data_IF_847610066017
#
_entry.id   IF_847610066017
#
_cell.length_a   1.000
_cell.length_b   1.000
_cell.length_c   1.000
_cell.angle_alpha   90.00
_cell.angle_beta   90.00
_cell.angle_gamma   90.00
#
_symmetry.space_group_name_H-M   'P 1'
#
loop_
_entity.id
_entity.type
_entity.pdbx_description
1 polymer ?
#
# COMPACT_ATOMS: atom_id res chain seq x y z
N UNK A 1 -1.33 6.28 -9.76
CA UNK A 1 -0.08 6.55 -9.52
C UNK A 1 0.42 6.17 -8.32
N UNK A 2 -0.21 6.41 -7.07
CA UNK A 2 -0.14 6.39 -5.98
C UNK A 2 0.90 4.82 -5.38
N UNK A 3 -0.55 3.60 -5.76
CA UNK A 3 -0.57 2.07 -6.26
C UNK A 3 0.73 1.63 -7.19
N UNK A 4 1.68 2.56 -7.67
CA UNK A 4 2.55 2.15 -8.56
C UNK A 4 3.73 2.62 -7.89
N UNK A 5 3.54 3.80 -7.52
CA UNK A 5 4.87 4.50 -6.62
C UNK A 5 5.40 3.79 -5.50
N UNK A 6 3.84 3.41 -4.56
CA UNK A 6 4.36 2.93 -3.47
C UNK A 6 5.32 1.64 -3.47
N UNK A 7 4.92 0.67 -4.65
CA UNK A 7 5.73 -0.47 -5.10
C UNK A 7 7.17 -0.14 -5.17
N UNK A 8 7.19 1.22 -5.48
CA UNK A 8 8.66 1.42 -6.16
C UNK A 8 9.73 2.05 -5.37
N UNK A 9 8.97 3.28 -4.67
CA UNK A 9 9.24 3.77 -3.73
C UNK A 9 9.39 3.62 -2.32
N UNK A 10 8.18 2.58 -2.24
CA UNK A 10 7.52 2.11 -0.76
C UNK A 10 6.67 3.06 0.16
N UNK A 11 6.11 2.93 0.36
CA UNK A 11 4.85 3.93 1.64
C UNK A 11 5.54 4.94 2.02
N UNK A 12 6.44 4.94 2.80
CA UNK A 12 7.03 6.34 3.59
C UNK A 12 7.07 7.26 2.66
N UNK A 13 8.07 7.18 1.72
CA UNK A 13 8.64 7.81 0.91
C UNK A 13 7.55 8.57 -0.45
N UNK A 14 6.49 7.58 -0.91
CA UNK A 14 5.36 7.72 -1.25
C UNK A 14 4.30 9.06 -1.12
N UNK A 15 3.96 9.22 0.37
CA UNK A 15 3.85 10.22 1.42
C UNK A 15 4.35 11.59 1.44
N UNK A 16 5.48 11.27 1.57
CA UNK A 16 6.22 12.65 1.88
C UNK A 16 6.29 13.31 0.29
N UNK A 17 6.52 12.46 -0.77
CA UNK A 17 6.54 12.87 -2.31
C UNK A 17 5.36 13.98 -2.68
N UNK A 18 3.96 12.76 -2.14
CA UNK A 18 3.03 13.55 -3.10
C UNK A 18 2.00 13.88 -2.26
N UNK A 19 2.16 14.14 -0.69
CA UNK A 19 1.48 14.42 0.29
C UNK A 19 0.83 15.94 0.09
N UNK A 20 1.92 16.69 0.26
CA UNK A 20 2.08 18.19 0.11
C UNK A 20 0.75 18.40 -1.06
N UNK A 21 1.40 18.25 -2.23
CA UNK A 21 0.95 18.85 -3.49
C UNK A 21 -0.79 18.15 -3.13
N UNK A 22 -1.39 17.09 -3.01
CA UNK A 22 -2.20 16.64 -2.85
C UNK A 22 -3.13 17.41 -2.08
N UNK A 23 -3.20 17.39 -0.85
CA UNK A 23 -3.31 18.33 0.52
C UNK A 23 -3.28 19.37 -0.28
N UNK A 24 -2.22 20.17 -0.56
CA UNK A 24 -2.85 21.78 -1.27
C UNK A 24 -3.75 21.99 -1.92
N UNK A 25 -3.97 21.02 -3.05
CA UNK A 25 -4.63 21.23 -4.50
C UNK A 25 -6.37 20.30 -3.61
N UNK A 26 -6.48 19.73 -2.56
CA UNK A 26 -7.68 19.26 -2.36
C UNK A 26 -8.05 20.78 -1.38
N UNK A 27 -7.54 21.35 -0.23
CA UNK A 27 -7.64 22.33 0.48
C UNK A 27 -8.19 24.12 -0.67
N UNK A 28 -7.71 23.89 -1.43
CA UNK A 28 -8.40 24.75 -2.66
C UNK A 28 -9.71 24.72 -2.98
N UNK A 29 -10.28 23.29 -2.45
CA UNK A 29 -11.71 23.17 -2.70
C UNK A 29 -12.39 23.11 -1.53
N UNK A 30 -12.16 22.56 -0.37
CA UNK A 30 -12.87 22.93 0.91
C UNK A 30 -11.87 21.79 1.76
N UNK A 31 -11.52 22.23 2.73
CA UNK A 31 -11.66 21.50 4.41
C UNK A 31 -11.83 19.96 4.20
N UNK A 32 -13.02 19.71 4.13
CA UNK A 32 -13.56 18.62 3.96
C UNK A 32 -12.75 18.03 3.08
N UNK A 33 -12.45 18.18 2.24
CA UNK A 33 -12.31 17.48 0.67
C UNK A 33 -10.12 17.29 0.94
N UNK A 34 -9.73 18.15 1.52
CA UNK A 34 -8.08 17.90 2.02
C UNK A 34 -8.66 16.78 3.46
N UNK A 35 -9.07 16.94 4.08
CA UNK A 35 -9.28 15.37 4.67
C UNK A 35 -9.39 14.02 4.05
N UNK A 36 -10.03 13.95 3.15
CA UNK A 36 -10.54 12.87 2.32
C UNK A 36 -9.46 12.71 1.62
N UNK A 37 -8.89 13.58 1.38
CA UNK A 37 -7.54 13.38 0.03
C UNK A 37 -6.42 12.74 0.97
N UNK A 38 -6.34 13.13 2.43
CA UNK A 38 -5.33 12.38 3.27
C UNK A 38 -5.26 11.07 3.36
N UNK A 39 -6.96 10.87 3.80
CA UNK A 39 -7.80 9.52 3.99
C UNK A 39 -7.24 8.31 3.28
N UNK A 40 -7.66 8.72 1.91
CA UNK A 40 -7.25 8.07 0.69
C UNK A 40 -5.98 7.85 0.30
N UNK A 41 -5.21 9.17 0.53
CA UNK A 41 -3.67 8.60 0.57
C UNK A 41 -2.64 7.50 1.36
N UNK A 42 -3.55 7.99 2.88
CA UNK A 42 -2.96 6.82 3.77
C UNK A 42 -3.27 5.49 3.47
N UNK A 43 -4.90 5.41 3.11
CA UNK A 43 -5.31 4.02 2.76
C UNK A 43 -4.75 3.29 1.47
N UNK A 44 -4.63 4.15 0.13
CA UNK A 44 -3.97 3.71 -0.64
C UNK A 44 -2.35 3.49 -0.83
N UNK A 45 -1.50 4.36 -0.11
CA UNK A 45 -0.01 3.94 0.39
C UNK A 45 0.06 2.55 0.99
N UNK A 46 -0.84 2.62 2.24
CA UNK A 46 -0.14 1.41 3.06
C UNK A 46 -0.80 0.46 2.50
N UNK A 47 -1.61 0.18 1.46
CA UNK A 47 -2.46 -1.54 1.34
C UNK A 47 -1.82 -1.73 -0.32
N UNK A 48 -1.12 -0.27 -0.76
CA UNK A 48 -0.01 -0.62 -1.84
C UNK A 48 1.12 -1.08 -1.72
N UNK A 49 1.75 -1.49 -0.31
CA UNK A 49 2.70 -1.95 0.13
C UNK A 49 2.47 -3.74 0.02
N UNK A 50 1.81 -4.12 0.06
CA UNK A 50 1.22 -5.60 0.29
C UNK A 50 0.97 -5.79 -1.42
N UNK A 51 1.42 -5.69 -2.30
CA UNK A 51 0.91 -5.54 -3.76
C UNK A 51 1.82 -6.69 -4.54
N UNK A 52 3.70 -6.06 -3.83
CA UNK A 52 4.85 -7.08 -4.75
C UNK A 52 5.27 -7.65 -3.71
N UNK A 53 6.06 -8.68 -3.49
CA UNK A 53 7.20 -9.21 -2.25
C UNK A 53 7.95 -7.55 -1.79
N UNK A 54 8.92 -7.58 -2.67
CA UNK A 54 9.19 -6.08 -2.55
C UNK A 54 8.74 -4.68 -1.74
N UNK A 55 7.24 -4.75 -2.05
CA UNK A 55 6.24 -3.49 -1.68
C UNK A 55 6.40 -3.57 -0.26
N UNK A 56 7.29 -4.10 0.58
CA UNK A 56 7.34 -3.73 1.79
C UNK A 56 8.29 -4.21 2.47
N UNK A 57 8.26 -3.67 3.68
CA UNK A 57 9.76 -4.83 4.87
C UNK A 57 9.27 -5.96 5.25
N UNK A 58 7.57 -5.58 5.86
CA UNK A 58 7.29 -6.58 6.09
C UNK A 58 6.81 -7.82 5.68
N UNK A 59 6.61 -7.90 4.06
CA UNK A 59 6.63 -8.46 3.60
C UNK A 59 7.96 -9.50 3.36
N UNK A 60 8.96 -8.96 3.31
CA UNK A 60 10.61 -9.48 3.26
C UNK A 60 10.80 -10.35 4.58
N UNK A 61 10.47 -9.55 5.61
CA UNK A 61 10.48 -10.03 7.09
C UNK A 61 9.65 -11.67 6.85
N UNK A 62 8.75 -11.45 6.66
CA UNK A 62 7.49 -13.38 6.66
C UNK A 62 7.99 -13.94 5.43
N UNK A 63 8.58 -13.34 4.43
CA UNK A 63 9.31 -14.34 3.33
C UNK A 63 10.70 -14.76 4.00
N UNK A 64 11.37 -13.91 4.99
CA UNK A 64 12.99 -14.79 4.96
C UNK A 64 12.22 -15.39 6.74
N UNK A 65 11.96 -15.28 7.39
CA UNK A 65 11.33 -15.57 8.50
C UNK A 65 10.10 -17.30 7.71
N UNK A 66 9.53 -17.40 6.77
CA UNK A 66 9.18 -18.59 6.08
C UNK A 66 10.44 -19.94 5.55
N UNK A 67 10.96 -18.99 5.14
CA UNK A 67 12.24 -19.63 4.40
C UNK A 67 12.66 -20.90 5.59
N UNK A 68 13.35 -20.30 7.09
CA UNK A 68 14.11 -20.23 8.25
C UNK A 68 12.77 -21.24 9.23
N UNK A 69 11.37 -21.48 8.91
CA UNK A 69 10.86 -22.06 9.73
C UNK A 69 11.33 -23.69 9.93
N UNK A 70 11.41 -24.48 10.58
CA UNK A 70 11.69 -25.45 11.33
C UNK A 70 11.11 -27.20 10.38
N UNK A 71 9.81 -26.90 10.48
CA UNK A 71 9.21 -27.72 10.66
C UNK A 71 8.26 -27.72 8.96
N UNK A 72 7.86 -26.54 8.45
CA UNK A 72 7.24 -25.85 7.21
C UNK A 72 8.07 -24.74 6.76
N UNK A 73 9.59 -25.01 5.97
CA UNK A 73 10.18 -23.99 5.57
C UNK A 73 9.40 -23.81 4.09
N UNK A 74 9.45 -22.76 4.00
CA UNK A 74 8.87 -22.58 2.77
C UNK A 74 9.32 -21.25 1.57
N UNK A 75 9.64 -21.35 0.55
CA UNK A 75 9.87 -20.27 0.05
C UNK A 75 9.42 -19.66 -1.07
N UNK A 76 9.46 -18.23 -0.44
CA UNK A 76 8.30 -17.49 -1.09
C UNK A 76 8.86 -16.59 -1.81
N UNK A 77 8.35 -17.22 -3.49
CA UNK A 77 8.95 -16.20 -4.80
C UNK A 77 8.40 -15.39 -4.88
N UNK A 78 8.42 -14.25 -5.73
CA UNK A 78 7.93 -13.03 -5.68
C UNK A 78 6.69 -13.58 -6.38
N UNK A 79 6.91 -13.89 -7.43
CA UNK A 79 5.51 -14.85 -8.32
C UNK A 79 4.25 -14.95 -7.53
N UNK A 80 4.73 -16.17 -6.23
CA UNK A 80 3.86 -16.84 -5.77
C UNK A 80 3.61 -15.75 -4.79
N UNK A 81 4.09 -14.96 -3.78
CA UNK A 81 3.22 -13.40 -3.12
C UNK A 81 2.27 -12.56 -4.59
N UNK A 82 3.12 -12.27 -5.35
CA UNK A 82 2.08 -11.84 -5.92
C UNK A 82 0.34 -12.46 -6.91
N UNK A 83 0.30 -13.58 -6.67
CA UNK A 83 -1.17 -14.19 -6.83
C UNK A 83 -1.37 -14.13 -5.64
N UNK A 84 -1.09 -13.66 -4.40
CA UNK A 84 -1.75 -13.38 -3.57
C UNK A 84 -2.12 -11.83 -3.47
N UNK A 85 -1.01 -10.97 -3.73
CA UNK A 85 -0.67 -9.31 -3.22
C UNK A 85 -1.89 -8.59 -4.00
N UNK A 86 -1.45 -9.63 -5.43
CA UNK A 86 -3.01 -8.43 -6.03
C UNK A 86 -4.29 -8.61 -6.29
N UNK A 87 -5.28 -10.05 -5.91
CA UNK A 87 -5.98 -10.14 -5.54
C UNK A 87 -6.13 -8.79 -4.09
N UNK A 88 -5.84 -9.33 -3.36
CA UNK A 88 -6.15 -9.09 -1.87
C UNK A 88 -5.81 -7.46 -1.98
N UNK A 89 -4.97 -6.84 -2.49
CA UNK A 89 -4.56 -5.67 -2.50
C UNK A 89 -5.79 -4.67 -2.90
N UNK A 90 -6.01 -5.19 -4.63
CA UNK A 90 -7.38 -4.45 -5.40
C UNK A 90 -8.44 -4.69 -4.39
N UNK A 91 -9.05 -5.56 -3.69
CA UNK A 91 -10.04 -6.30 -3.03
C UNK A 91 -10.38 -5.18 -1.78
N UNK A 92 -9.11 -5.09 -0.94
CA UNK A 92 -8.84 -4.64 0.26
C UNK A 92 -8.83 -2.68 -0.26
N UNK A 93 -7.90 -2.20 -0.92
CA UNK A 93 -8.57 -1.05 -1.63
C UNK A 93 -9.75 -0.38 -1.82
N UNK A 94 -10.13 -1.19 -2.75
CA UNK A 94 -12.09 -0.93 -2.99
C UNK A 94 -12.76 -0.94 -2.33
N UNK A 95 -12.96 -1.97 -0.88
CA UNK A 95 -13.62 -1.87 0.22
C UNK A 95 -13.21 -0.22 0.89
N UNK A 96 -11.60 -0.48 0.93
CA UNK A 96 -11.37 1.34 2.12
C UNK A 96 -12.17 2.20 1.17
N UNK A 97 -11.83 2.56 0.30
CA UNK A 97 -12.58 3.46 -0.81
C UNK A 97 -13.68 3.79 -0.98
N UNK A 98 -14.72 2.41 -0.64
CA UNK A 98 -16.15 2.24 -0.25
C UNK A 98 -16.46 3.29 0.88
N UNK A 99 -15.56 2.55 1.97
CA UNK A 99 -15.67 3.45 3.79
C UNK A 99 -15.51 4.80 3.91
N UNK A 100 -14.16 5.26 2.79
CA UNK A 100 -14.03 6.56 3.08
C UNK A 100 -15.44 7.68 2.38
N UNK A 101 -16.13 7.72 2.84
CA UNK A 101 -17.25 8.31 2.36
C UNK A 101 -16.62 9.88 2.98
N UNK A 102 -17.70 11.13 2.32
CA UNK A 102 -17.47 12.10 2.90
C UNK A 102 -17.65 12.66 4.52
#
# INVERSE_FOLDING_TARGET
VILVLSNLASNVPTVLLLGGRIAAAAAAISASKEKKAWLILAWVSTVAGNLSLLGSAANLIVCEQARRAPHLGYNLTFWRHLKFGVPSTVIVTAIGLILIRD
#
